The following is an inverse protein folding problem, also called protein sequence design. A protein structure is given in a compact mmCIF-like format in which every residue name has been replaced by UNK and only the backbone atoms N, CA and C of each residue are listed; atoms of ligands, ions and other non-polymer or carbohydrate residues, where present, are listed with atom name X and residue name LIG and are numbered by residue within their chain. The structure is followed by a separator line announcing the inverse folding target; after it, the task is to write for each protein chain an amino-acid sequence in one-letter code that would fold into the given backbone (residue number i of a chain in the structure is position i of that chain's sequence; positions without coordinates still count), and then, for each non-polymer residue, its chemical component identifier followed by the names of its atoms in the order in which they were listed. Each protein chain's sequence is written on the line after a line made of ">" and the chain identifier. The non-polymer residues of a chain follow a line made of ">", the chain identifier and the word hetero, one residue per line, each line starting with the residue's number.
data_IF_692986697539
#
_entry.id   IF_692986697539
#
_cell.length_a   1.000
_cell.length_b   1.000
_cell.length_c   1.000
_cell.angle_alpha   90.00
_cell.angle_beta   90.00
_cell.angle_gamma   90.00
#
_symmetry.space_group_name_H-M   'P 1'
#
loop_
_entity.id
_entity.type
_entity.pdbx_description
1 polymer ?
#
# COMPACT_ATOMS: atom_id res chain seq x y z
N UNK A 1 10.07 46.03 -0.16
CA UNK A 1 10.69 45.24 -0.38
C UNK A 1 10.05 43.76 -1.29
N UNK A 2 10.15 43.80 -2.90
CA UNK A 2 9.35 42.53 -3.43
C UNK A 2 10.47 41.69 -3.47
N UNK A 3 10.18 40.43 -2.48
CA UNK A 3 10.98 39.17 -2.62
C UNK A 3 10.70 38.39 -4.06
N UNK A 4 12.17 38.57 -4.94
CA UNK A 4 11.90 38.09 -6.30
C UNK A 4 11.87 36.38 -5.92
N UNK A 5 10.68 35.87 -6.12
CA UNK A 5 10.50 34.30 -6.86
C UNK A 5 11.38 33.96 -7.81
N UNK A 6 12.35 33.38 -7.43
CA UNK A 6 12.87 33.01 -8.37
C UNK A 6 12.55 31.87 -8.96
N UNK A 7 11.30 31.36 -9.26
CA UNK A 7 10.66 30.53 -9.94
C UNK A 7 9.51 31.25 -10.58
N UNK A 8 9.39 30.91 -11.74
CA UNK A 8 8.54 31.78 -13.04
C UNK A 8 6.88 30.74 -12.30
N UNK A 9 5.36 32.00 -12.38
CA UNK A 9 4.23 30.71 -12.59
C UNK A 9 3.84 29.78 -13.64
N UNK A 10 5.34 29.47 -14.54
CA UNK A 10 5.00 28.22 -15.84
C UNK A 10 6.01 27.12 -14.86
N UNK A 11 7.10 27.52 -14.47
CA UNK A 11 8.00 26.30 -13.66
C UNK A 11 6.95 25.99 -12.34
N UNK A 12 6.06 26.59 -11.40
CA UNK A 12 5.52 26.26 -10.47
C UNK A 12 4.66 25.27 -10.80
N UNK A 13 3.42 25.61 -12.35
CA UNK A 13 2.11 24.67 -12.66
C UNK A 13 3.01 23.38 -13.74
N UNK A 14 3.99 23.63 -14.03
CA UNK A 14 4.96 22.65 -14.37
C UNK A 14 5.72 21.14 -13.27
N UNK A 15 5.74 21.67 -12.67
CA UNK A 15 6.26 20.76 -11.62
C UNK A 15 4.88 20.46 -10.51
N UNK A 16 3.96 21.19 -10.40
CA UNK A 16 2.98 20.42 -9.86
C UNK A 16 2.29 19.66 -11.08
N UNK A 17 2.28 19.87 -12.04
CA UNK A 17 1.91 18.48 -13.26
C UNK A 17 2.44 17.58 -13.33
N UNK A 18 3.84 17.57 -12.79
CA UNK A 18 4.73 16.30 -12.85
C UNK A 18 4.45 15.87 -11.81
N UNK A 19 4.45 16.16 -10.61
CA UNK A 19 3.89 15.21 -9.36
C UNK A 19 2.03 14.50 -9.40
N UNK A 20 1.23 15.21 -10.27
CA UNK A 20 0.25 14.79 -10.47
C UNK A 20 0.48 13.38 -11.44
N UNK A 21 0.98 13.81 -12.16
CA UNK A 21 1.37 12.84 -13.25
C UNK A 21 1.85 11.23 -12.69
N UNK A 22 3.02 11.84 -12.09
CA UNK A 22 3.98 10.89 -11.30
C UNK A 22 3.18 9.87 -10.29
N UNK A 23 2.06 10.61 -9.81
CA UNK A 23 1.03 10.46 -8.74
C UNK A 23 0.25 9.59 -8.78
N UNK A 24 -0.58 9.75 -10.64
CA UNK A 24 -1.28 8.62 -11.41
C UNK A 24 -0.25 7.57 -11.91
N UNK A 25 0.59 7.70 -12.26
CA UNK A 25 1.24 6.58 -13.27
C UNK A 25 1.89 5.49 -11.50
N UNK A 26 2.17 5.89 -10.46
CA UNK A 26 2.49 4.92 -9.73
C UNK A 26 1.67 4.56 -9.00
N UNK A 27 -0.11 5.07 -9.01
CA UNK A 27 -1.13 5.22 -8.34
C UNK A 27 -1.86 3.66 -8.87
N UNK A 28 -1.54 4.09 -10.58
CA UNK A 28 -1.75 2.94 -12.02
C UNK A 28 -1.18 1.60 -11.56
N UNK A 29 -0.25 1.91 -11.36
CA UNK A 29 1.17 0.93 -11.92
C UNK A 29 1.44 -0.19 -10.06
N UNK A 30 0.85 0.76 -9.15
CA UNK A 30 0.03 0.18 -7.54
C UNK A 30 -1.10 -0.79 -7.29
N UNK A 31 -2.06 -0.11 -8.58
CA UNK A 31 -3.28 -0.77 -7.85
C UNK A 31 -3.44 -1.66 -8.84
N UNK A 32 -3.29 -1.54 -10.22
CA UNK A 32 -3.64 -2.17 -11.16
C UNK A 32 -3.19 -3.76 -10.97
N UNK A 33 -2.25 -4.50 -10.27
CA UNK A 33 -2.00 -5.51 -10.32
C UNK A 33 -3.05 -6.14 -8.79
N UNK A 34 -2.83 -5.30 -7.90
CA UNK A 34 -3.87 -5.39 -6.50
C UNK A 34 -5.15 -6.18 -7.43
N UNK A 35 -6.09 -5.34 -7.74
CA UNK A 35 -7.13 -5.25 -8.57
C UNK A 35 -7.18 -6.90 -9.14
N UNK A 36 -6.07 -6.69 -10.24
CA UNK A 36 -6.32 -7.74 -11.08
C UNK A 36 -5.70 -9.32 -10.00
N UNK A 37 -5.26 -9.58 -8.66
CA UNK A 37 -4.80 -10.19 -7.69
C UNK A 37 -6.08 -10.40 -7.20
N UNK A 38 -6.87 -9.90 -6.89
CA UNK A 38 -8.17 -9.88 -5.88
C UNK A 38 -9.81 -10.82 -6.96
N UNK A 39 -9.30 -9.79 -8.09
CA UNK A 39 -9.67 -10.47 -9.23
C UNK A 39 -9.71 -12.19 -9.87
N UNK A 40 -8.56 -12.12 -9.93
CA UNK A 40 -8.18 -14.03 -10.29
C UNK A 40 -8.43 -14.78 -8.93
N UNK A 41 -8.10 -14.06 -7.74
CA UNK A 41 -8.25 -15.25 -6.32
C UNK A 41 -9.58 -15.48 -6.58
N UNK A 42 -10.91 -14.23 -6.56
CA UNK A 42 -12.12 -14.47 -6.70
C UNK A 42 -12.36 -15.64 -7.82
N UNK A 43 -11.81 -15.51 -9.33
CA UNK A 43 -12.09 -16.44 -10.18
C UNK A 43 -11.80 -17.92 -9.45
N UNK A 44 -11.18 -18.18 -8.78
CA UNK A 44 -10.37 -19.28 -8.60
C UNK A 44 -9.08 -19.76 -9.18
N UNK A 45 -8.33 -18.46 -9.62
CA UNK A 45 -6.96 -18.95 -9.89
C UNK A 45 -6.04 -18.03 -8.42
N UNK A 46 -5.83 -18.80 -7.77
CA UNK A 46 -4.79 -17.97 -6.35
C UNK A 46 -3.51 -18.12 -6.67
N UNK A 47 -2.64 -16.52 -7.11
CA UNK A 47 -1.25 -16.45 -7.23
C UNK A 47 -1.13 -16.18 -5.52
N UNK A 48 -0.56 -16.75 -4.75
CA UNK A 48 0.04 -16.27 -4.16
C UNK A 48 1.59 -16.57 -2.95
N UNK A 49 1.92 -15.96 -2.29
CA UNK A 49 3.00 -15.84 -1.83
C UNK A 49 3.29 -16.89 -0.09
N UNK A 50 3.40 -18.14 -0.10
CA UNK A 50 3.59 -18.42 1.09
C UNK A 50 5.13 -18.86 2.12
N UNK A 51 5.06 -18.58 3.08
CA UNK A 51 6.76 -18.83 3.88
C UNK A 51 6.83 -20.04 3.23
N UNK A 52 8.06 -20.02 3.89
CA UNK A 52 8.75 -21.72 3.58
C UNK A 52 9.90 -21.94 4.46
N UNK A 53 10.58 -22.90 4.80
CA UNK A 53 12.03 -22.76 5.75
C UNK A 53 12.60 -24.09 4.21
N UNK A 54 12.17 -23.92 3.46
CA UNK A 54 12.99 -25.09 2.70
C UNK A 54 14.36 -24.64 2.64
N UNK A 55 15.32 -26.01 2.68
CA UNK A 55 16.97 -25.57 2.56
C UNK A 55 17.21 -25.64 0.94
N UNK A 56 18.31 -24.96 -0.05
CA UNK A 56 18.17 -24.66 -0.61
C UNK A 56 19.60 -26.24 -1.11
N UNK A 57 19.50 -26.74 -2.32
CA UNK A 57 20.35 -27.61 -2.47
C UNK A 57 21.51 -27.41 -2.61
N UNK A 58 22.45 -28.06 -1.88
CA UNK A 58 24.07 -27.56 -1.62
C UNK A 58 24.51 -28.59 -3.01
N UNK A 59 24.72 -27.39 -4.24
CA UNK A 59 25.34 -28.11 -5.20
C UNK A 59 26.87 -27.07 -5.29
N UNK A 60 28.06 -28.31 -5.65
CA UNK A 60 29.34 -27.14 -5.26
C UNK A 60 29.00 -26.01 -6.20
N UNK A 61 29.55 -25.39 -6.37
CA UNK A 61 29.73 -24.05 -7.37
C UNK A 61 31.08 -24.46 -8.35
N UNK A 62 30.45 -23.98 -9.67
CA UNK A 62 31.90 -24.43 -10.75
C UNK A 62 33.47 -24.16 -10.35
N UNK A 63 33.59 -22.89 -9.24
CA UNK A 63 34.77 -22.34 -9.03
C UNK A 63 35.19 -22.95 -7.35
N UNK A 64 35.10 -23.35 -6.61
CA UNK A 64 34.88 -23.73 -5.74
C UNK A 64 34.38 -23.04 -4.07
N UNK A 65 33.36 -22.12 -4.53
CA UNK A 65 32.16 -21.54 -3.80
C UNK A 65 31.76 -22.66 -3.48
N UNK A 66 31.62 -22.66 -1.62
CA UNK A 66 30.86 -23.43 -0.83
C UNK A 66 29.69 -22.84 -0.35
N UNK A 67 28.40 -23.07 -0.82
CA UNK A 67 27.17 -22.46 0.33
C UNK A 67 27.38 -23.14 1.20
N UNK A 68 27.39 -22.11 2.73
CA UNK A 68 27.63 -22.01 3.92
C UNK A 68 25.97 -22.56 4.78
N UNK A 69 25.03 -21.72 4.20
CA UNK A 69 23.93 -21.89 4.26
C UNK A 69 22.81 -21.09 3.54
N UNK A 70 21.78 -21.43 2.91
CA UNK A 70 20.76 -20.78 2.33
C UNK A 70 19.40 -21.68 2.60
N UNK A 71 18.20 -20.43 2.89
CA UNK A 71 16.84 -20.93 3.40
C UNK A 71 16.12 -20.03 1.99
N UNK A 72 14.93 -20.51 1.38
CA UNK A 72 13.84 -19.86 1.03
C UNK A 72 13.20 -19.89 1.75
N UNK A 73 12.88 -17.94 2.19
CA UNK A 73 12.06 -17.37 3.02
C UNK A 73 10.00 -17.53 2.86
N UNK A 74 9.96 -17.44 1.24
CA UNK A 74 9.10 -17.57 0.58
C UNK A 74 9.00 -18.28 -1.07
N UNK A 75 7.31 -19.29 -1.41
CA UNK A 75 7.67 -19.40 -2.28
C UNK A 75 6.33 -18.59 -2.96
N UNK A 76 6.30 -18.19 -3.90
CA UNK A 76 5.16 -17.74 -5.02
C UNK A 76 4.15 -18.93 -5.14
N UNK A 77 3.46 -19.85 -5.26
CA UNK A 77 2.35 -20.43 -5.63
C UNK A 77 1.59 -20.31 -6.45
N UNK A 78 0.56 -21.01 -7.54
CA UNK A 78 -0.54 -20.95 -8.16
C UNK A 78 -0.99 -22.22 -7.85
N UNK A 79 -2.14 -21.76 -6.79
CA UNK A 79 -3.31 -22.57 -6.40
C UNK A 79 -4.53 -22.77 -6.97
N UNK A 80 -4.99 -23.89 -7.37
CA UNK A 80 -6.00 -23.98 -8.01
C UNK A 80 -6.92 -25.14 -6.80
N UNK A 81 -8.31 -24.77 -6.53
CA UNK A 81 -9.30 -25.75 -5.88
C UNK A 81 -9.17 -25.44 -4.26
N UNK A 82 -8.50 -24.34 -4.44
CA UNK A 82 -8.71 -23.51 -2.70
C UNK A 82 -10.07 -23.84 -2.10
N UNK A 83 -10.25 -23.36 -0.92
CA UNK A 83 -11.32 -23.43 -0.17
C UNK A 83 -12.09 -22.26 -0.27
N UNK A 84 -13.50 -22.24 -0.20
CA UNK A 84 -14.12 -21.22 -0.44
C UNK A 84 -13.64 -20.22 0.32
N UNK A 85 -14.06 -20.60 1.78
CA UNK A 85 -13.35 -19.43 2.38
C UNK A 85 -12.12 -19.03 2.75
N UNK A 86 -10.95 -20.06 3.02
CA UNK A 86 -9.59 -18.99 2.13
C UNK A 86 -9.76 -18.29 1.11
N UNK A 87 -10.48 -18.74 0.09
CA UNK A 87 -10.48 -17.32 -0.89
C UNK A 87 -10.88 -16.38 -0.72
N UNK A 88 -12.20 -16.49 -0.08
CA UNK A 88 -12.81 -15.92 0.05
C UNK A 88 -11.79 -13.98 1.28
N UNK A 89 -11.09 -14.85 2.19
CA UNK A 89 -10.65 -13.93 2.60
C UNK A 89 -9.41 -13.37 2.16
N UNK A 90 -8.61 -14.43 1.28
CA UNK A 90 -7.14 -13.71 0.22
C UNK A 90 -8.08 -12.56 -0.69
N UNK A 91 -9.27 -13.00 -1.18
CA UNK A 91 -9.82 -11.83 -2.38
C UNK A 91 -10.12 -10.40 -1.64
N UNK A 92 -10.71 -10.68 -0.23
CA UNK A 92 -11.20 -9.49 1.01
C UNK A 92 -9.71 -8.97 1.68
N UNK A 93 -8.56 -9.58 2.27
CA UNK A 93 -7.44 -8.98 1.93
C UNK A 93 -7.02 -7.98 0.67
N UNK A 94 -6.84 -8.46 -0.55
CA UNK A 94 -6.20 -7.95 -1.60
C UNK A 94 -7.16 -6.98 -2.22
N UNK A 95 -8.54 -6.94 -1.95
CA UNK A 95 -9.77 -5.78 -2.04
C UNK A 95 -9.70 -4.29 -1.05
N UNK A 96 -9.16 -4.96 0.07
CA UNK A 96 -8.70 -3.75 1.12
C UNK A 96 -7.64 -3.29 0.89
N UNK A 97 -6.76 -3.90 0.30
CA UNK A 97 -5.14 -3.76 -0.30
C UNK A 97 -5.01 -2.83 -1.44
N UNK A 98 -6.00 -3.29 -2.59
CA UNK A 98 -6.22 -2.21 -3.17
C UNK A 98 -7.40 -1.11 -3.10
N UNK A 99 -8.44 -0.90 -2.47
CA UNK A 99 -8.75 0.42 -2.04
C UNK A 99 -8.11 1.06 -1.19
N UNK A 100 -7.24 0.72 -0.23
CA UNK A 100 -6.61 1.53 0.43
C UNK A 100 -5.33 2.56 -0.35
N UNK A 101 -5.23 1.50 -1.35
CA UNK A 101 -3.98 2.87 -2.68
C UNK A 101 -4.89 3.42 -3.12
N UNK A 102 -5.90 2.75 -3.95
CA UNK A 102 -6.83 3.91 -4.44
C UNK A 102 -7.35 5.05 -4.07
N UNK A 103 -7.41 4.84 -2.58
CA UNK A 103 -7.92 6.23 -1.55
C UNK A 103 -6.88 6.92 -1.26
N UNK A 104 -5.47 6.44 -1.31
CA UNK A 104 -4.69 7.32 -0.45
C UNK A 104 -3.70 8.07 -2.00
N UNK A 105 -3.90 7.33 -2.95
CA UNK A 105 -3.31 8.01 -4.08
C UNK A 105 -4.25 9.02 -5.07
N UNK A 106 -5.71 8.87 -4.95
CA UNK A 106 -6.65 9.99 -5.04
C UNK A 106 -6.49 11.13 -4.20
N UNK A 107 -6.39 10.87 -2.85
CA UNK A 107 -6.15 11.68 -2.02
C UNK A 107 -4.93 12.78 -2.18
N UNK A 108 -3.47 12.27 -2.67
CA UNK A 108 -2.46 12.83 -3.23
C UNK A 108 -2.64 13.52 -4.45
N UNK A 109 -3.32 12.99 -5.14
CA UNK A 109 -3.49 13.46 -6.84
C UNK A 109 -4.72 14.98 -6.59
N UNK A 110 -5.99 14.74 -6.00
CA UNK A 110 -6.82 15.38 -4.84
C UNK A 110 -5.49 17.08 -4.63
N UNK A 111 -4.93 16.46 -3.28
CA UNK A 111 -4.03 17.36 -2.84
C UNK A 111 -3.07 18.33 -4.12
N UNK A 112 -2.91 17.76 -4.93
CA UNK A 112 -1.91 18.49 -6.09
C UNK A 112 -2.67 19.07 -7.09
N UNK A 113 -3.75 18.75 -7.27
CA UNK A 113 -5.16 19.52 -7.75
C UNK A 113 -5.63 20.58 -7.07
N UNK A 114 -5.65 21.19 -5.87
CA UNK A 114 -6.26 21.80 -5.21
C UNK A 114 -5.26 22.89 -5.12
N UNK A 115 -3.34 22.71 -4.87
CA UNK A 115 -2.62 23.50 -4.72
C UNK A 115 -2.47 24.08 -6.45
N UNK A 116 -2.71 23.31 -7.22
CA UNK A 116 -2.72 23.89 -8.86
C UNK A 116 -3.80 25.13 -9.14
N UNK A 117 -5.31 24.51 -8.54
CA UNK A 117 -6.02 25.65 -8.16
C UNK A 117 -6.12 27.02 -7.15
N UNK A 118 -5.06 27.14 -6.90
CA UNK A 118 -4.83 28.13 -5.51
C UNK A 118 -5.56 28.15 -4.68
N UNK A 119 -6.01 26.49 -4.20
CA UNK A 119 -6.73 26.55 -2.67
C UNK A 119 -6.24 25.77 -2.21
N UNK A 120 -5.06 26.22 -1.38
CA UNK A 120 -3.82 25.16 -0.30
C UNK A 120 -4.50 25.42 1.13
N UNK A 121 -5.37 26.19 1.77
CA UNK A 121 -6.45 25.81 2.74
C UNK A 121 -7.42 25.20 2.44
N UNK A 122 -8.06 25.01 1.47
CA UNK A 122 -9.95 24.21 1.53
C UNK A 122 -9.84 22.94 2.49
N UNK A 123 -11.35 23.23 3.02
CA UNK A 123 -11.93 22.43 3.96
C UNK A 123 -11.30 20.39 3.60
N UNK A 124 -11.40 20.35 1.85
CA UNK A 124 -11.33 19.18 0.92
C UNK A 124 -10.49 18.97 1.02
N UNK A 125 -8.79 19.89 1.86
CA UNK A 125 -7.33 19.13 1.79
C UNK A 125 -7.32 18.48 3.17
N UNK A 126 -8.25 18.79 4.09
CA UNK A 126 -7.85 18.48 5.48
C UNK A 126 -8.82 17.03 5.60
N UNK A 127 -10.32 16.94 4.55
CA UNK A 127 -11.18 15.90 4.50
C UNK A 127 -10.19 14.30 3.72
N UNK A 128 -9.20 14.90 2.98
CA UNK A 128 -8.71 14.50 2.02
C UNK A 128 -7.46 13.58 2.67
N UNK A 129 -6.49 14.35 3.74
CA UNK A 129 -5.44 13.87 4.40
C UNK A 129 -6.17 13.15 5.69
N UNK A 130 -6.99 12.98 5.53
CA UNK A 130 -8.12 12.48 7.38
C UNK A 130 -8.31 10.94 6.45
N UNK A 131 -9.01 10.64 5.35
CA UNK A 131 -9.40 9.48 4.18
C UNK A 131 -8.23 9.41 3.60
N UNK A 132 -7.02 9.41 3.47
CA UNK A 132 -5.87 8.96 2.99
C UNK A 132 -4.89 8.41 4.22
N UNK A 133 -5.09 8.93 5.86
CA UNK A 133 -4.60 8.46 6.90
C UNK A 133 -5.07 7.26 6.92
N UNK A 134 -7.07 7.59 7.41
CA UNK A 134 -7.56 6.74 8.26
C UNK A 134 -7.84 5.25 6.77
N UNK A 135 -7.38 5.49 5.70
CA UNK A 135 -7.68 4.44 4.78
C UNK A 135 -6.05 3.43 4.78
N UNK A 136 -4.72 4.29 4.72
CA UNK A 136 -3.93 3.67 5.29
C UNK A 136 -4.00 2.85 6.23
N UNK A 137 -4.35 3.43 7.57
CA UNK A 137 -4.30 2.50 9.02
C UNK A 137 -5.07 1.04 8.46
N UNK A 138 -6.45 1.63 8.63
CA UNK A 138 -7.34 0.51 8.84
C UNK A 138 -7.39 -0.35 7.63
N UNK A 139 -7.66 0.17 6.34
CA UNK A 139 -7.17 -0.46 5.06
C UNK A 139 -5.96 -1.59 5.16
N UNK A 140 -4.96 -0.67 5.95
CA UNK A 140 -3.29 -1.59 5.95
C UNK A 140 -4.11 -2.98 6.98
N UNK A 141 -4.45 -2.36 8.01
CA UNK A 141 -4.92 -3.96 9.20
C UNK A 141 -5.22 -4.43 8.52
N UNK A 142 -6.73 -4.29 7.80
CA UNK A 142 -7.81 -5.42 6.94
C UNK A 142 -7.00 -6.37 6.33
N UNK A 143 -6.42 -5.41 5.20
CA UNK A 143 -5.88 -6.01 4.22
C UNK A 143 -4.95 -7.32 4.52
N UNK A 144 -3.91 -7.28 5.67
CA UNK A 144 -2.69 -7.74 6.11
C UNK A 144 -3.04 -8.88 6.98
N UNK A 145 -4.58 -8.05 8.01
CA UNK A 145 -4.98 -9.33 8.46
C UNK A 145 -5.61 -10.57 7.96
N UNK A 146 -6.55 -10.22 6.93
CA UNK A 146 -7.37 -11.01 6.13
C UNK A 146 -6.59 -11.51 5.35
N UNK A 147 -5.76 -10.94 4.58
CA UNK A 147 -4.66 -11.47 3.81
C UNK A 147 -3.70 -12.67 4.23
N UNK A 148 -3.15 -12.31 5.41
CA UNK A 148 -2.54 -13.00 6.46
C UNK A 148 -3.34 -14.27 6.93
N UNK A 149 -4.57 -14.45 7.43
CA UNK A 149 -5.45 -15.25 7.72
C UNK A 149 -5.80 -16.43 6.34
N UNK A 150 -5.76 -15.56 5.34
CA UNK A 150 -5.82 -16.52 4.08
C UNK A 150 -4.87 -16.90 3.71
N UNK A 151 -3.73 -16.94 3.63
CA UNK A 151 -2.23 -17.29 3.34
C UNK A 151 -2.10 -18.47 4.68
N UNK A 152 -2.47 -18.42 5.99
CA UNK A 152 -2.32 -19.25 6.81
C UNK A 152 -3.33 -20.86 6.58
N UNK A 153 -4.49 -20.34 6.37
CA UNK A 153 -5.57 -21.19 5.62
C UNK A 153 -4.77 -21.91 4.55
N UNK A 154 -4.35 -21.55 3.22
CA UNK A 154 -4.05 -21.52 2.37
C UNK A 154 -2.34 -22.73 2.44
N UNK A 155 -1.65 -21.97 3.59
CA UNK A 155 -0.81 -22.90 3.69
C UNK A 155 -1.17 -23.94 4.29
N UNK A 156 -1.98 -24.55 5.25
CA UNK A 156 -2.65 -25.92 5.90
C UNK A 156 -3.35 -26.61 4.90
N UNK A 157 -4.15 -26.03 3.89
CA UNK A 157 -4.49 -26.70 2.86
C UNK A 157 -3.84 -27.67 1.82
N UNK A 158 -2.71 -26.94 1.26
CA UNK A 158 -1.12 -26.96 0.41
C UNK A 158 -0.78 -27.83 1.26
N UNK A 159 -0.13 -28.02 2.23
CA UNK A 159 0.98 -28.66 2.94
C UNK A 159 0.89 -30.03 2.41
N UNK A 160 -0.17 -30.83 2.94
CA UNK A 160 -0.32 -32.24 2.82
C UNK A 160 0.44 -32.55 0.97
N UNK A 161 0.41 -31.25 0.36
CA UNK A 161 0.61 -32.06 -1.29
C UNK A 161 1.76 -31.65 -1.44
N UNK A 162 2.17 -30.58 -0.42
CA UNK A 162 3.96 -29.95 -0.70
C UNK A 162 4.96 -30.81 0.56
N UNK A 163 3.88 -31.68 1.16
CA UNK A 163 4.87 -32.72 1.75
C UNK A 163 5.58 -31.09 3.37
N UNK A 164 5.22 -30.64 4.09
CA UNK A 164 5.03 -30.31 4.95
C UNK A 164 6.26 -28.78 5.18
N UNK A 165 6.01 -28.44 3.64
CA UNK A 165 7.23 -27.36 3.10
C UNK A 165 6.82 -26.07 3.36
N UNK A 166 5.55 -25.51 3.58
CA UNK A 166 4.70 -24.21 4.04
C UNK A 166 4.79 -24.09 5.25
N UNK A 167 5.18 -22.99 6.10
CA UNK A 167 4.86 -22.65 7.18
C UNK A 167 3.91 -21.56 7.66
N UNK A 168 2.80 -22.10 8.15
CA UNK A 168 1.63 -21.49 8.72
C UNK A 168 1.91 -20.17 9.38
N UNK A 169 2.08 -19.21 8.84
CA UNK A 169 2.31 -17.69 9.54
C UNK A 169 2.03 -16.75 7.95
N UNK A 170 2.11 -16.01 8.33
CA UNK A 170 2.30 -14.46 7.46
C UNK A 170 3.41 -13.40 8.14
N UNK A 171 3.73 -12.78 6.96
CA UNK A 171 4.93 -11.49 7.48
C UNK A 171 3.61 -10.34 7.36
N UNK A 172 4.12 -9.56 8.55
CA UNK A 172 3.24 -8.66 8.38
C UNK A 172 4.46 -7.49 8.92
N UNK A 173 4.58 -5.72 8.09
CA UNK A 173 5.28 -5.04 8.23
C UNK A 173 4.55 -3.85 8.81
N UNK A 174 5.11 -3.38 9.60
CA UNK A 174 4.20 -2.46 10.57
C UNK A 174 4.47 -1.13 10.11
N UNK A 175 5.74 -0.83 9.09
CA UNK A 175 5.73 0.33 8.35
C UNK A 175 4.84 1.28 7.64
N UNK A 176 3.84 0.68 7.23
CA UNK A 176 2.71 1.38 6.46
C UNK A 176 1.88 2.15 6.98
N UNK A 177 1.26 0.88 8.66
CA UNK A 177 0.81 1.58 9.55
C UNK A 177 0.90 2.81 10.02
N UNK A 178 2.57 3.04 10.77
CA UNK A 178 3.33 4.01 10.98
C UNK A 178 3.08 5.57 9.75
N UNK A 179 3.13 5.01 8.80
CA UNK A 179 2.76 6.12 7.99
C UNK A 179 1.47 6.65 7.75
N UNK A 180 0.42 5.96 7.79
CA UNK A 180 -0.86 6.36 7.69
C UNK A 180 -1.06 7.18 9.16
N UNK A 181 -0.69 6.80 10.95
CA UNK A 181 -0.76 7.27 11.55
C UNK A 181 -0.25 8.68 11.66
N UNK A 182 1.02 8.93 10.72
CA UNK A 182 1.88 10.23 10.86
C UNK A 182 1.08 10.92 9.37
N UNK A 183 0.50 10.69 8.69
CA UNK A 183 -0.39 11.35 7.85
C UNK A 183 -1.85 11.82 8.50
N UNK A 184 -2.12 10.58 9.21
CA UNK A 184 -3.85 11.45 10.54
C UNK A 184 -2.88 12.32 11.38
N UNK A 185 -1.91 12.47 12.06
CA UNK A 185 -1.22 13.68 13.00
C UNK A 185 -1.10 15.05 12.34
N UNK A 186 -0.70 14.47 10.89
CA UNK A 186 -0.65 15.68 9.69
C UNK A 186 -1.64 16.44 9.84
N UNK A 187 -3.01 16.14 9.29
CA UNK A 187 -4.02 16.29 9.20
C UNK A 187 -4.65 17.68 10.40
N UNK A 188 -4.32 16.85 11.58
CA UNK A 188 -4.55 17.39 13.03
C UNK A 188 -3.53 18.91 13.00
N UNK A 189 -2.54 18.26 12.44
CA UNK A 189 -2.01 19.97 12.33
C UNK A 189 -2.35 21.23 11.35
N UNK A 190 -2.88 20.57 10.17
CA UNK A 190 -4.05 21.43 9.27
C UNK A 190 -4.79 21.76 10.02
N UNK A 191 -5.40 21.16 10.55
CA UNK A 191 -6.84 21.91 11.29
C UNK A 191 -6.80 23.06 11.92
N UNK A 192 -5.73 23.02 12.78
CA UNK A 192 -5.50 23.94 14.00
C UNK A 192 -4.28 25.11 13.36
N UNK A 193 -3.97 24.55 11.98
CA UNK A 193 -3.43 26.18 11.13
C UNK A 193 -4.84 26.60 10.62
N UNK A 194 -5.43 26.08 10.03
CA UNK A 194 -6.52 26.53 9.65
C UNK A 194 -7.58 27.34 10.42
N UNK A 195 -7.72 26.96 11.85
CA UNK A 195 -8.00 27.81 12.87
C UNK A 195 -7.50 28.91 13.61
N UNK A 196 -6.17 29.01 13.34
CA UNK A 196 -4.84 30.12 14.09
C UNK A 196 -6.08 31.14 12.64
N UNK A 197 -5.82 30.87 11.36
CA UNK A 197 -6.11 31.66 10.40
C UNK A 197 -6.99 32.48 10.52
N UNK A 198 -8.33 31.82 10.80
CA UNK A 198 -9.28 32.46 10.80
C UNK A 198 -9.46 33.83 12.04
N UNK A 199 -9.03 32.90 13.57
CA UNK A 199 -8.81 33.75 14.12
C UNK A 199 -8.32 34.90 14.00
N UNK A 200 -7.37 34.95 13.34
CA UNK A 200 -6.50 36.63 13.26
C UNK A 200 -7.06 37.03 11.66
N UNK A 201 -7.96 36.47 10.95
CA UNK A 201 -8.64 37.62 9.84
C UNK A 201 -9.97 37.98 10.58
N UNK A 202 -10.20 37.69 11.65
CA UNK A 202 -11.60 38.09 12.72
C UNK A 202 -10.65 39.15 13.64
N UNK A 203 -9.30 39.86 13.54
CA UNK A 203 -9.07 40.57 14.51
C UNK A 203 -8.56 42.33 13.51
N UNK A 204 -8.93 41.90 12.13
CA UNK A 204 -8.37 43.00 11.05
C UNK A 204 -9.58 43.55 10.79
#
# INVERSE_FOLDING_TARGET
>A
MTNPSWVSARMERGTVLLFVAAGLVMGFALALPAIRAAIDIAGGGATISLLTEAEVPRTPGADGATLASATFDSARIVAEGLSGSTRALLALGAAFGALTTLLTVSAVVLFFLLLMWRRPFHRALITATQVAGAALLIGGILSAGLGGLGRMMAADELNPAAGGVFVIGFSFDPAWMLVGLGVLALSVVFTYGTRLQRDTEGLV
#
